data_IF_636420932960
#
_entry.id   IF_636420932960
#
_cell.length_a   1.000
_cell.length_b   1.000
_cell.length_c   1.000
_cell.angle_alpha   90.00
_cell.angle_beta   90.00
_cell.angle_gamma   90.00
#
_symmetry.space_group_name_H-M   'P 1'
#
loop_
_entity.id
_entity.type
_entity.pdbx_description
1 polymer ?
#
# COMPACT_ATOMS: atom_id res chain seq x y z
N UNK A 1 -34.60 31.73 -44.85
CA UNK A 1 -33.75 30.98 -43.95
C UNK A 1 -32.78 32.02 -42.53
N UNK A 2 -33.51 32.51 -41.73
CA UNK A 2 -33.19 33.82 -40.56
C UNK A 2 -31.88 34.42 -40.00
N UNK A 3 -31.23 35.02 -40.54
CA UNK A 3 -30.22 34.96 -39.95
C UNK A 3 -29.71 34.88 -38.35
N UNK A 4 -30.45 34.78 -37.57
CA UNK A 4 -30.48 34.87 -36.63
C UNK A 4 -30.62 33.30 -35.99
N UNK A 5 -31.06 32.21 -36.94
CA UNK A 5 -31.16 30.90 -36.80
C UNK A 5 -29.29 30.35 -36.81
N UNK A 6 -28.74 30.98 -37.88
CA UNK A 6 -27.14 30.85 -38.64
C UNK A 6 -26.64 31.19 -37.31
N UNK A 7 -26.65 32.18 -36.50
CA UNK A 7 -26.07 32.67 -35.24
C UNK A 7 -25.89 32.11 -34.14
N UNK A 8 -27.53 31.50 -34.13
CA UNK A 8 -27.31 30.56 -32.71
C UNK A 8 -26.82 29.11 -32.69
N UNK A 9 -26.58 28.72 -34.35
CA UNK A 9 -25.64 27.69 -34.44
C UNK A 9 -24.54 27.96 -34.55
N UNK A 10 -23.91 28.87 -34.57
CA UNK A 10 -22.21 29.09 -34.51
C UNK A 10 -21.78 29.29 -33.05
N UNK A 11 -22.85 30.13 -32.71
CA UNK A 11 -22.33 30.10 -31.13
C UNK A 11 -22.48 28.93 -30.29
N UNK A 12 -23.47 27.80 -30.76
CA UNK A 12 -23.22 26.49 -30.10
C UNK A 12 -22.05 25.99 -30.35
N UNK A 13 -21.65 25.90 -31.75
CA UNK A 13 -20.17 25.30 -32.31
C UNK A 13 -19.20 25.86 -31.39
N UNK A 14 -18.52 26.91 -31.38
CA UNK A 14 -17.83 28.05 -30.38
C UNK A 14 -17.36 27.48 -29.36
N UNK A 15 -18.57 26.91 -28.48
CA UNK A 15 -18.68 26.68 -27.06
C UNK A 15 -18.24 25.40 -26.52
N UNK A 16 -17.86 24.51 -27.27
CA UNK A 16 -17.68 23.08 -26.83
C UNK A 16 -15.85 22.29 -27.41
N UNK A 17 -15.29 23.37 -28.02
CA UNK A 17 -13.37 23.40 -27.81
C UNK A 17 -13.35 23.67 -26.19
N UNK A 18 -13.29 23.12 -25.17
CA UNK A 18 -12.55 22.89 -24.10
C UNK A 18 -11.73 21.31 -24.61
N UNK A 19 -10.63 21.96 -24.87
CA UNK A 19 -9.85 20.28 -24.58
C UNK A 19 -9.76 20.49 -22.85
N UNK A 20 -10.23 19.64 -22.51
CA UNK A 20 -9.90 18.65 -21.42
C UNK A 20 -8.54 18.43 -21.54
N UNK A 21 -7.36 18.71 -20.85
CA UNK A 21 -6.39 18.45 -20.40
C UNK A 21 -6.43 17.27 -18.99
N UNK A 22 -6.79 16.00 -19.09
CA UNK A 22 -6.45 15.23 -18.00
C UNK A 22 -5.33 15.09 -17.61
N UNK A 23 -4.90 15.35 -18.09
CA UNK A 23 -2.90 15.05 -17.95
C UNK A 23 -2.23 16.15 -16.82
N UNK A 24 -2.24 15.40 -15.38
CA UNK A 24 -1.55 16.62 -14.82
C UNK A 24 0.09 17.39 -15.33
N UNK A 25 0.63 18.20 -15.04
CA UNK A 25 1.77 18.37 -15.18
C UNK A 25 3.12 17.93 -14.37
N UNK A 26 2.73 17.29 -13.75
CA UNK A 26 3.60 16.31 -12.31
C UNK A 26 4.44 15.21 -12.99
N UNK A 27 5.12 15.40 -13.75
CA UNK A 27 5.78 13.97 -14.46
C UNK A 27 7.35 14.11 -13.04
N UNK A 28 7.68 12.46 -13.03
CA UNK A 28 8.67 12.18 -12.48
C UNK A 28 9.29 11.34 -13.49
N UNK A 29 10.75 11.95 -14.45
CA UNK A 29 11.27 11.49 -15.27
C UNK A 29 12.61 11.32 -14.69
N UNK A 30 13.31 10.53 -15.71
CA UNK A 30 14.61 10.00 -15.56
C UNK A 30 15.72 10.01 -17.02
N UNK A 31 17.01 10.00 -16.58
CA UNK A 31 17.60 9.92 -17.49
C UNK A 31 18.07 8.31 -17.96
N UNK A 32 18.56 7.76 -16.69
CA UNK A 32 18.79 6.58 -17.21
C UNK A 32 17.96 5.50 -16.26
N UNK A 33 17.73 3.99 -16.84
CA UNK A 33 17.15 2.95 -16.01
C UNK A 33 17.68 3.09 -14.34
N UNK A 34 16.53 2.43 -13.41
CA UNK A 34 17.16 2.12 -12.45
C UNK A 34 18.26 0.69 -12.12
N UNK A 35 18.96 0.92 -11.57
CA UNK A 35 19.99 -0.47 -10.98
C UNK A 35 19.48 -0.37 -9.10
N UNK A 36 18.78 0.16 -8.69
CA UNK A 36 18.36 -0.31 -7.43
C UNK A 36 16.53 -0.04 -7.03
N UNK A 37 16.12 -1.11 -6.21
CA UNK A 37 14.74 -0.83 -6.18
C UNK A 37 14.01 0.58 -5.38
N UNK A 38 14.42 1.52 -4.95
CA UNK A 38 14.21 2.64 -4.55
C UNK A 38 14.20 3.95 -5.64
N UNK A 39 15.07 3.29 -6.66
CA UNK A 39 15.23 4.32 -8.15
C UNK A 39 14.10 4.10 -8.95
N UNK A 40 13.13 2.80 -8.88
CA UNK A 40 11.89 2.20 -9.40
C UNK A 40 11.23 2.91 -9.78
N UNK A 41 10.51 3.31 -10.60
CA UNK A 41 8.97 3.80 -10.77
C UNK A 41 7.36 3.10 -10.36
N UNK A 42 7.16 3.43 -9.24
CA UNK A 42 5.95 2.73 -9.07
C UNK A 42 4.42 3.04 -9.63
N UNK A 43 4.18 1.67 -9.85
CA UNK A 43 2.54 2.05 -10.52
C UNK A 43 1.55 1.59 -9.32
N UNK A 44 0.32 1.63 -9.52
CA UNK A 44 -0.82 0.53 -8.73
C UNK A 44 -2.36 1.06 -8.87
N UNK A 45 -2.86 0.50 -9.12
CA UNK A 45 -4.43 0.57 -9.30
C UNK A 45 -5.20 -0.01 -7.79
N UNK A 46 -4.31 -0.03 -6.40
CA UNK A 46 -5.46 0.05 -5.41
C UNK A 46 -4.92 -1.81 -5.02
N UNK A 47 -5.08 -2.82 -5.96
CA UNK A 47 -4.92 -3.85 -5.61
C UNK A 47 -3.47 -4.62 -6.35
N UNK A 48 -3.41 -4.26 -7.27
CA UNK A 48 -2.00 -4.53 -8.14
C UNK A 48 -0.83 -3.47 -8.31
N UNK A 49 0.21 -3.88 -7.79
CA UNK A 49 1.46 -2.93 -8.01
C UNK A 49 2.75 -3.49 -8.97
N UNK A 50 3.36 -2.16 -9.74
CA UNK A 50 4.41 -2.83 -10.45
C UNK A 50 5.54 -1.63 -9.89
N UNK A 51 6.88 -2.53 -10.24
CA UNK A 51 8.06 -1.46 -9.92
C UNK A 51 9.02 -1.30 -11.23
N UNK A 52 8.58 -0.34 -12.06
CA UNK A 52 9.17 -0.39 -13.24
C UNK A 52 10.83 0.33 -13.13
N UNK A 53 11.88 -0.69 -13.59
CA UNK A 53 13.10 -0.31 -13.83
C UNK A 53 14.09 0.42 -15.15
N UNK A 54 12.81 0.19 -16.03
CA UNK A 54 13.15 1.32 -17.18
C UNK A 54 14.13 0.65 -18.19
N UNK A 55 14.72 -0.80 -17.80
CA UNK A 55 15.88 -1.33 -18.48
C UNK A 55 15.53 -1.36 -20.51
N UNK A 56 17.28 -0.75 -20.82
CA UNK A 56 16.90 -0.56 -22.40
C UNK A 56 17.05 -2.14 -23.07
N UNK A 57 17.48 -2.76 -22.71
CA UNK A 57 17.92 -4.34 -23.70
C UNK A 57 16.76 -5.36 -23.39
N UNK A 58 16.72 -5.30 -21.70
CA UNK A 58 15.60 -5.77 -20.85
C UNK A 58 15.05 -5.65 -19.79
N UNK A 59 13.50 -5.06 -19.75
CA UNK A 59 13.39 -4.37 -18.28
C UNK A 59 13.47 -5.43 -17.32
N UNK A 60 13.08 -5.24 -16.31
CA UNK A 60 12.60 -5.32 -15.07
C UNK A 60 11.39 -5.14 -14.13
N UNK A 61 10.76 -6.02 -14.19
CA UNK A 61 8.92 -5.42 -13.43
C UNK A 61 8.77 -6.32 -12.21
N UNK A 62 8.82 -5.40 -11.00
CA UNK A 62 8.25 -6.85 -9.82
C UNK A 62 6.72 -6.26 -9.49
N UNK A 63 6.24 -6.94 -9.58
CA UNK A 63 4.97 -7.57 -9.19
C UNK A 63 4.73 -7.47 -7.50
N UNK A 64 3.44 -6.90 -7.78
CA UNK A 64 2.80 -7.22 -6.31
C UNK A 64 1.64 -7.44 -6.49
N UNK A 65 0.80 -7.83 -5.33
CA UNK A 65 -1.10 -8.04 -5.43
C UNK A 65 -1.66 -7.89 -3.92
N UNK A 66 -2.06 -6.72 -3.48
CA UNK A 66 -2.10 -6.48 -2.41
C UNK A 66 -3.04 -7.59 -1.10
N UNK A 67 -3.08 -8.60 -1.71
CA UNK A 67 -4.00 -9.88 -1.13
C UNK A 67 -3.08 -11.27 -1.25
N UNK A 68 -1.65 -11.04 -1.57
CA UNK A 68 -0.93 -12.12 -1.69
C UNK A 68 0.15 -11.66 -0.18
N UNK A 69 -0.61 -12.72 0.85
CA UNK A 69 0.05 -12.72 2.12
C UNK A 69 0.36 -14.36 2.45
N UNK A 70 1.53 -14.90 3.32
CA UNK A 70 1.84 -15.64 3.95
C UNK A 70 0.51 -16.04 4.67
N UNK A 71 0.58 -18.03 5.06
CA UNK A 71 0.05 -18.39 6.14
C UNK A 71 -1.10 -18.47 5.85
N UNK A 72 -2.14 -18.61 6.81
CA UNK A 72 -4.12 -18.76 7.09
C UNK A 72 -4.39 -17.86 7.45
N UNK A 73 -5.59 -18.18 7.99
CA UNK A 73 -6.37 -17.48 8.55
C UNK A 73 -6.34 -17.86 10.33
N UNK A 74 -5.58 -16.56 10.67
CA UNK A 74 -5.24 -16.90 12.46
C UNK A 74 -6.82 -17.23 13.58
N UNK A 75 -6.44 -18.16 14.54
CA UNK A 75 -7.45 -18.28 15.18
C UNK A 75 -7.36 -17.20 16.26
N UNK A 76 -8.50 -16.50 16.70
CA UNK A 76 -8.39 -15.29 17.50
C UNK A 76 -7.90 -15.57 18.61
N UNK A 77 -8.02 -17.05 19.43
CA UNK A 77 -7.43 -17.59 20.50
C UNK A 77 -6.64 -18.11 20.86
N UNK A 78 -5.41 -17.31 20.19
CA UNK A 78 -4.09 -17.71 19.82
C UNK A 78 -3.40 -18.09 21.30
N UNK A 79 -4.08 -17.44 22.52
CA UNK A 79 -3.28 -17.58 24.00
C UNK A 79 -4.47 -17.46 24.78
N UNK A 80 -5.35 -19.02 24.99
CA UNK A 80 -6.17 -18.51 25.90
C UNK A 80 -6.44 -18.57 27.51
N UNK A 81 -4.78 -19.21 27.72
CA UNK A 81 -4.74 -19.23 28.65
C UNK A 81 -4.12 -17.62 29.43
N UNK A 82 -3.46 -16.49 28.59
CA UNK A 82 -3.17 -15.27 28.71
C UNK A 82 -3.50 -14.62 29.79
N UNK A 83 -4.79 -14.18 29.92
CA UNK A 83 -5.36 -13.87 30.88
C UNK A 83 -5.20 -14.44 31.94
N UNK A 84 -5.02 -15.55 32.52
CA UNK A 84 -4.13 -16.54 33.48
C UNK A 84 -2.59 -15.65 34.21
N UNK A 85 -1.92 -15.10 33.69
CA UNK A 85 -0.96 -14.40 33.68
C UNK A 85 -0.56 -12.98 34.50
N UNK A 86 -2.19 -12.54 33.72
CA UNK A 86 -2.46 -10.50 34.43
C UNK A 86 -2.00 -10.48 35.28
N UNK A 87 -2.94 -11.13 36.41
CA UNK A 87 -2.73 -10.91 38.07
C UNK A 87 -1.37 -10.44 38.31
N UNK A 88 -0.68 -11.79 37.87
CA UNK A 88 0.62 -12.00 38.30
C UNK A 88 1.62 -10.69 38.22
N UNK A 89 1.51 -10.63 36.25
CA UNK A 89 2.53 -9.65 36.23
C UNK A 89 1.81 -7.87 36.76
N UNK A 90 0.53 -7.72 36.66
CA UNK A 90 0.43 -6.41 37.92
C UNK A 90 0.58 -6.32 39.45
N UNK A 91 0.80 -7.58 40.46
CA UNK A 91 1.14 -7.38 41.41
C UNK A 91 3.49 -7.61 41.02
N UNK A 92 3.59 -8.40 40.08
CA UNK A 92 5.21 -8.07 40.12
C UNK A 92 5.65 -6.59 40.17
N UNK A 93 4.68 -6.17 38.74
CA UNK A 93 4.82 -3.98 38.57
C UNK A 93 4.36 -3.57 39.82
N UNK A 94 3.20 -3.99 40.60
CA UNK A 94 3.07 -2.99 42.02
C UNK A 94 4.56 -3.21 43.06
N UNK A 95 5.16 -4.33 43.23
CA UNK A 95 6.75 -4.58 44.06
C UNK A 95 7.72 -4.14 43.41
N UNK A 96 7.31 -3.16 42.27
CA UNK A 96 8.62 -2.38 41.50
C UNK A 96 9.91 -3.70 41.01
N UNK A 97 9.45 -4.85 40.73
CA UNK A 97 9.73 -6.21 39.97
C UNK A 97 9.75 -6.46 38.82
N UNK A 98 10.31 -4.99 38.06
CA UNK A 98 10.22 -5.23 36.73
C UNK A 98 11.21 -6.48 35.75
N UNK A 99 11.67 -6.97 36.52
CA UNK A 99 12.56 -8.00 35.90
C UNK A 99 11.46 -9.57 35.42
N UNK A 100 10.60 -9.49 36.98
CA UNK A 100 9.55 -10.41 36.74
C UNK A 100 8.56 -10.20 35.99
N UNK A 101 8.32 -8.91 36.04
CA UNK A 101 7.27 -8.37 34.96
C UNK A 101 7.58 -8.67 33.96
N UNK A 102 8.56 -8.46 33.33
CA UNK A 102 8.99 -8.94 31.71
C UNK A 102 8.86 -10.37 31.49
N UNK A 103 9.47 -11.64 32.30
CA UNK A 103 9.31 -12.66 31.97
C UNK A 103 7.94 -12.82 32.33
N UNK A 104 6.94 -12.74 32.99
CA UNK A 104 5.32 -12.83 32.92
C UNK A 104 5.35 -12.40 32.02
N UNK A 105 5.51 -11.43 31.41
CA UNK A 105 4.55 -10.78 30.35
C UNK A 105 4.77 -11.45 28.72
N UNK A 106 5.94 -12.14 28.88
CA UNK A 106 5.50 -13.02 27.65
C UNK A 106 4.85 -14.02 27.65
N UNK A 107 4.23 -14.63 28.79
CA UNK A 107 3.25 -15.72 29.24
C UNK A 107 1.77 -15.13 28.36
N UNK A 108 1.85 -13.57 27.79
CA UNK A 108 0.30 -13.27 27.67
C UNK A 108 0.63 -12.86 26.23
N UNK A 109 1.65 -12.89 25.34
CA UNK A 109 1.90 -12.84 23.80
C UNK A 109 1.34 -13.60 23.29
N UNK A 110 1.18 -13.62 22.09
CA UNK A 110 0.43 -14.62 20.73
C UNK A 110 1.65 -15.01 19.66
N UNK A 111 1.40 -15.44 18.63
CA UNK A 111 2.45 -15.50 17.31
C UNK A 111 2.70 -14.04 16.48
N UNK A 112 3.73 -13.97 16.00
CA UNK A 112 4.15 -13.28 15.15
C UNK A 112 3.01 -12.68 13.85
N UNK A 113 2.76 -11.73 13.15
CA UNK A 113 1.66 -11.60 12.43
C UNK A 113 2.38 -12.58 10.87
N UNK A 114 1.44 -13.13 9.94
CA UNK A 114 2.02 -12.98 8.01
C UNK A 114 2.78 -12.02 7.56
N UNK A 115 3.34 -12.64 6.49
CA UNK A 115 4.00 -11.79 5.76
C UNK A 115 3.59 -11.16 4.05
N UNK A 116 3.79 -9.76 3.94
CA UNK A 116 3.07 -9.66 2.84
C UNK A 116 4.48 -10.47 1.74
N UNK A 117 3.78 -10.74 0.76
CA UNK A 117 5.07 -11.69 -0.66
C UNK A 117 4.73 -11.05 -2.04
N UNK A 118 6.35 -10.85 -2.35
CA UNK A 118 6.36 -10.61 -3.69
C UNK A 118 5.55 -11.38 -4.80
N UNK A 119 5.49 -10.79 -5.76
CA UNK A 119 4.55 -12.10 -6.42
C UNK A 119 5.59 -12.49 -8.12
N UNK A 120 6.23 -11.32 -8.22
CA UNK A 120 7.60 -12.00 -8.97
C UNK A 120 8.18 -11.21 -9.66
N UNK A 121 8.71 -11.20 -10.39
CA UNK A 121 9.59 -10.34 -11.48
C UNK A 121 9.74 -10.56 -12.72
#
# INVERSE_FOLDING_TARGET
>A
MNSKACFFIISICLCNCFFVYAQSDKILWYRQPANHFEESLVLGNGKMGASVFGGVASDKIYLNDATLWSGEPVDPNVNPEAYKNVPAVREALKNENYRLADSLNRKIQGKFSQSYAPLGT
#
